data_IF_267400061569
#
_entry.id   IF_267400061569
#
_cell.length_a   1.000
_cell.length_b   1.000
_cell.length_c   1.000
_cell.angle_alpha   90.00
_cell.angle_beta   90.00
_cell.angle_gamma   90.00
#
_symmetry.space_group_name_H-M   'P 1'
#
loop_
_entity.id
_entity.type
_entity.pdbx_description
1 polymer ?
#
# COMPACT_ATOMS: atom_id res chain seq x y z
N UNK A 1 30.38 37.03 0.83
CA UNK A 1 28.87 36.87 1.27
C UNK A 1 28.05 36.14 0.49
N UNK A 2 27.65 35.11 0.58
CA UNK A 2 26.88 34.74 -0.39
C UNK A 2 25.31 34.91 0.24
N UNK A 3 24.87 35.66 -1.29
CA UNK A 3 23.01 36.07 -0.82
C UNK A 3 22.35 34.86 -0.73
N UNK A 4 21.99 34.60 0.31
CA UNK A 4 21.63 33.50 1.22
C UNK A 4 20.09 34.21 0.85
N UNK A 5 19.61 33.21 -0.74
CA UNK A 5 18.20 33.66 -1.86
C UNK A 5 17.39 32.62 -0.25
N UNK A 6 15.75 33.40 -0.01
CA UNK A 6 15.08 32.16 0.47
C UNK A 6 14.54 31.31 -0.26
N UNK A 7 14.47 30.34 0.47
CA UNK A 7 14.05 29.18 -0.30
C UNK A 7 12.58 29.31 -0.94
N UNK A 8 12.54 29.16 -2.33
CA UNK A 8 10.87 28.84 -2.41
C UNK A 8 9.98 28.00 -2.01
N UNK A 9 8.68 28.13 -2.28
CA UNK A 9 7.91 27.34 -1.89
C UNK A 9 7.74 25.57 -1.98
N UNK A 10 8.19 25.74 -3.64
CA UNK A 10 8.09 24.34 -3.52
C UNK A 10 9.72 23.38 -3.09
N UNK A 11 10.60 24.63 -3.12
CA UNK A 11 11.63 23.80 -2.02
C UNK A 11 11.15 23.67 -0.64
N UNK A 12 10.83 24.75 -0.13
CA UNK A 12 10.46 23.80 1.31
C UNK A 12 9.73 22.60 1.04
N UNK A 13 8.71 22.35 0.13
CA UNK A 13 7.80 21.57 0.06
C UNK A 13 8.90 20.12 0.02
N UNK A 14 9.63 20.43 -1.12
CA UNK A 14 10.55 19.26 -1.59
C UNK A 14 11.38 18.72 -0.06
N UNK A 15 12.08 19.80 0.56
CA UNK A 15 13.22 19.30 1.59
C UNK A 15 12.21 19.30 2.89
N UNK A 16 11.03 18.78 3.07
CA UNK A 16 9.71 18.36 4.14
C UNK A 16 9.01 17.40 3.62
N UNK A 17 8.87 16.82 2.63
CA UNK A 17 7.74 16.22 2.32
C UNK A 17 8.03 14.48 2.74
N UNK A 18 9.37 13.81 3.30
CA UNK A 18 9.55 13.13 3.64
C UNK A 18 9.30 13.16 5.56
N UNK A 19 10.01 14.35 6.22
CA UNK A 19 9.65 14.22 7.43
C UNK A 19 8.02 14.59 7.75
N UNK A 20 7.20 15.18 6.82
CA UNK A 20 5.73 15.37 6.59
C UNK A 20 5.17 13.69 7.44
N UNK A 21 5.77 12.54 6.27
CA UNK A 21 5.24 11.96 6.28
C UNK A 21 5.70 10.60 7.11
N UNK A 22 7.08 10.99 7.91
CA UNK A 22 7.24 10.38 9.21
C UNK A 22 6.84 11.22 10.45
N UNK A 23 6.19 12.39 10.80
CA UNK A 23 5.14 12.43 11.62
C UNK A 23 3.87 11.83 11.15
N UNK A 24 2.96 12.23 9.88
CA UNK A 24 2.07 11.21 10.10
C UNK A 24 1.95 9.76 10.18
N UNK A 25 2.63 9.28 10.17
CA UNK A 25 2.85 7.83 10.63
C UNK A 25 3.45 7.73 12.15
N UNK A 26 4.20 8.32 12.42
CA UNK A 26 4.41 8.52 14.04
C UNK A 26 2.76 9.06 14.55
N UNK A 27 1.89 9.81 14.18
CA UNK A 27 1.15 10.00 14.64
C UNK A 27 0.05 8.55 14.34
N UNK A 28 -0.07 8.15 13.04
CA UNK A 28 -1.04 7.36 13.26
C UNK A 28 -0.96 5.91 13.83
N UNK A 29 0.67 5.55 14.01
CA UNK A 29 0.39 4.62 14.88
C UNK A 29 0.07 4.84 16.64
N UNK A 30 0.37 5.98 16.65
CA UNK A 30 0.33 6.24 17.93
C UNK A 30 -1.12 6.18 18.45
N UNK A 31 -2.23 6.95 17.24
CA UNK A 31 -3.90 7.02 17.82
C UNK A 31 -4.50 6.62 16.52
N UNK A 32 -4.16 5.61 15.32
CA UNK A 32 -5.17 5.13 14.68
C UNK A 32 -5.48 6.12 13.88
N UNK A 33 -6.27 5.42 12.76
CA UNK A 33 -7.33 6.09 11.87
C UNK A 33 -8.20 7.38 11.88
N UNK A 34 -8.92 7.10 13.27
CA UNK A 34 -9.80 8.42 14.05
C UNK A 34 -9.53 8.52 15.24
N UNK A 35 -8.51 9.46 15.24
CA UNK A 35 -8.15 10.00 16.57
C UNK A 35 -8.95 10.99 17.62
N UNK A 36 -9.34 10.34 19.13
CA UNK A 36 -10.03 11.23 19.79
C UNK A 36 -8.71 12.23 20.47
N UNK A 37 -8.94 13.97 20.08
CA UNK A 37 -8.39 15.09 19.79
C UNK A 37 -9.38 16.01 20.82
N UNK A 38 -8.73 16.33 22.22
CA UNK A 38 -9.03 17.26 22.85
C UNK A 38 -8.65 18.99 22.99
N UNK A 39 -8.59 19.81 22.58
CA UNK A 39 -7.86 21.12 23.02
C UNK A 39 -7.89 21.66 24.07
N UNK A 40 -6.83 21.86 24.84
CA UNK A 40 -6.98 22.54 25.79
C UNK A 40 -6.44 24.09 25.70
N UNK A 41 -7.37 25.25 25.54
CA UNK A 41 -6.42 26.54 25.40
C UNK A 41 -5.07 27.22 26.38
N UNK A 42 -4.20 27.68 26.15
CA UNK A 42 -3.02 28.07 26.99
C UNK A 42 -2.64 29.52 26.74
N UNK A 43 -2.00 30.27 27.16
CA UNK A 43 -1.15 31.59 26.64
C UNK A 43 -0.85 31.78 25.31
N UNK A 44 -0.14 30.86 24.73
CA UNK A 44 0.71 31.04 24.03
C UNK A 44 0.10 29.84 22.53
N UNK A 45 -0.84 29.07 23.25
CA UNK A 45 -1.09 28.11 22.25
C UNK A 45 -2.00 27.09 22.75
N UNK A 46 -1.82 25.93 22.80
CA UNK A 46 -3.22 24.64 23.11
C UNK A 46 -1.88 23.77 23.46
N UNK A 47 -2.79 22.79 24.70
CA UNK A 47 -1.88 21.85 25.28
C UNK A 47 -3.16 20.60 24.56
N UNK A 48 -3.00 19.67 23.43
CA UNK A 48 -3.55 18.75 22.84
C UNK A 48 -3.62 17.42 23.41
N UNK A 49 -4.34 17.24 23.52
CA UNK A 49 -4.40 15.75 24.59
C UNK A 49 -5.56 14.60 23.68
N UNK A 50 -4.38 13.70 23.43
CA UNK A 50 -4.90 13.18 22.34
C UNK A 50 -5.30 11.43 22.78
N UNK A 51 -5.70 10.62 22.64
CA UNK A 51 -6.28 9.33 23.10
C UNK A 51 -5.37 8.52 22.20
N UNK A 52 -4.68 7.70 22.66
CA UNK A 52 -3.78 7.02 22.00
C UNK A 52 -4.92 5.28 21.24
N UNK A 53 -4.17 4.46 20.81
CA UNK A 53 -4.80 3.25 20.51
C UNK A 53 -4.56 2.58 21.47
N UNK A 54 -4.37 2.60 22.57
CA UNK A 54 -3.74 1.71 23.82
C UNK A 54 -5.28 2.43 24.41
N UNK A 55 -6.37 1.35 24.88
CA UNK A 55 -7.49 2.05 25.71
C UNK A 55 -6.83 2.63 26.94
N UNK A 56 -7.56 3.82 27.11
CA UNK A 56 -7.67 4.41 28.21
C UNK A 56 -5.82 5.15 28.84
N UNK A 57 -5.30 5.27 27.81
CA UNK A 57 -3.70 5.97 27.55
C UNK A 57 -4.07 7.33 26.78
N UNK A 58 -3.67 8.49 27.40
CA UNK A 58 -3.45 9.64 26.36
C UNK A 58 -2.31 10.37 26.66
N UNK A 59 -1.83 11.26 25.71
CA UNK A 59 -0.46 11.71 25.55
C UNK A 59 -0.88 13.60 25.67
N UNK A 60 -0.82 13.96 25.97
CA UNK A 60 -0.47 15.48 25.93
C UNK A 60 0.70 15.88 24.89
N UNK A 61 0.33 16.97 24.15
CA UNK A 61 1.02 17.54 23.16
C UNK A 61 1.05 19.17 23.81
N UNK A 62 1.84 20.05 23.08
CA UNK A 62 1.91 21.17 22.87
C UNK A 62 2.05 21.65 21.72
N UNK A 63 1.37 22.86 21.14
CA UNK A 63 0.96 23.10 20.32
C UNK A 63 0.73 24.64 20.23
N UNK A 64 1.70 25.41 18.68
CA UNK A 64 1.46 27.06 18.98
C UNK A 64 -0.16 27.24 17.97
N UNK A 65 -0.71 28.53 17.83
CA UNK A 65 -1.50 28.83 17.10
C UNK A 65 -0.65 29.71 15.81
N UNK A 66 -0.81 28.76 15.16
CA UNK A 66 0.05 29.52 13.44
C UNK A 66 -0.80 30.56 12.82
N UNK A 67 -2.05 30.33 13.05
CA UNK A 67 -3.13 30.98 12.16
C UNK A 67 -4.73 31.57 12.32
N UNK A 68 -4.69 32.30 12.37
CA UNK A 68 -6.38 32.24 12.61
C UNK A 68 -7.39 31.73 11.10
N UNK A 69 -8.57 31.05 10.86
CA UNK A 69 -8.99 30.75 10.02
C UNK A 69 -10.56 31.33 9.83
N UNK A 70 -11.09 32.56 9.19
CA UNK A 70 -12.60 33.01 9.67
C UNK A 70 -12.71 33.34 7.63
N UNK A 71 -13.85 32.59 7.36
CA UNK A 71 -15.08 33.02 6.08
C UNK A 71 -14.05 32.68 5.35
N UNK A 72 -13.11 31.07 5.08
CA UNK A 72 -12.40 30.38 4.13
C UNK A 72 -11.16 31.72 3.71
N UNK A 73 -10.75 32.18 4.81
CA UNK A 73 -9.65 32.70 4.88
C UNK A 73 -8.38 32.62 5.63
N UNK A 74 -6.74 32.46 5.34
CA UNK A 74 -6.52 32.67 6.46
C UNK A 74 -5.63 33.27 6.89
N UNK A 75 -5.58 33.81 8.63
CA UNK A 75 -4.71 34.44 8.32
C UNK A 75 -3.56 34.21 9.65
N UNK A 76 -2.27 34.93 8.62
CA UNK A 76 -0.62 34.12 9.42
C UNK A 76 -0.65 34.95 10.98
N UNK A 77 -0.61 34.34 11.70
CA UNK A 77 0.33 35.43 13.30
C UNK A 77 1.61 35.32 13.47
N UNK A 78 1.94 34.05 12.88
CA UNK A 78 3.78 33.92 13.02
C UNK A 78 4.63 34.17 12.16
N UNK A 79 4.24 35.37 11.05
CA UNK A 79 5.12 36.08 9.95
C UNK A 79 6.05 36.45 9.99
N UNK A 80 6.23 37.24 11.55
CA UNK A 80 7.56 37.64 11.84
C UNK A 80 9.20 36.79 12.29
N UNK A 81 8.22 35.52 12.88
CA UNK A 81 9.40 34.68 13.13
C UNK A 81 9.82 33.69 12.02
N UNK A 82 9.74 33.73 11.07
CA UNK A 82 10.16 33.46 9.71
C UNK A 82 10.50 34.12 8.35
N UNK A 83 11.10 34.85 8.54
CA UNK A 83 11.28 36.40 7.68
C UNK A 83 11.43 35.97 6.42
N UNK A 84 12.06 34.69 6.39
CA UNK A 84 12.03 34.05 4.82
C UNK A 84 11.02 33.09 4.02
N UNK A 85 9.71 33.03 5.22
CA UNK A 85 8.65 32.01 5.13
C UNK A 85 7.66 32.88 4.53
N UNK A 86 7.12 32.28 3.15
CA UNK A 86 6.01 32.81 2.16
C UNK A 86 4.23 33.25 3.07
N UNK A 87 4.97 33.79 4.84
CA UNK A 87 3.52 33.58 5.48
C UNK A 87 3.04 35.00 5.62
N UNK A 88 2.52 36.06 4.41
CA UNK A 88 2.08 36.64 4.71
C UNK A 88 0.97 36.99 4.16
N UNK A 89 -0.13 38.61 4.66
CA UNK A 89 -1.17 38.43 3.97
C UNK A 89 -2.22 37.23 4.14
N UNK A 90 -3.35 37.74 3.87
CA UNK A 90 -4.96 36.81 3.55
C UNK A 90 -4.45 36.57 2.80
N UNK A 91 -5.29 34.98 2.95
CA UNK A 91 -4.94 34.10 1.33
C UNK A 91 -6.06 33.33 1.87
N UNK A 92 -6.46 32.55 0.65
CA UNK A 92 -7.76 31.16 0.38
C UNK A 92 -7.24 29.84 1.61
N UNK A 93 -8.52 29.65 2.12
CA UNK A 93 -7.85 28.34 2.97
C UNK A 93 -7.90 27.16 1.96
N UNK A 94 -6.98 26.95 1.44
CA UNK A 94 -6.55 25.77 0.56
C UNK A 94 -5.60 24.92 1.08
N UNK A 95 -5.99 23.42 0.40
CA UNK A 95 -5.04 22.49 0.73
C UNK A 95 -3.64 22.67 0.34
N UNK A 96 -2.94 23.60 -0.44
CA UNK A 96 -1.80 24.10 -0.90
C UNK A 96 -1.04 25.03 -0.04
N UNK A 97 -2.07 25.88 0.85
CA UNK A 97 -1.79 26.54 2.38
C UNK A 97 -1.18 25.66 3.34
N UNK A 98 -2.19 24.63 3.44
CA UNK A 98 -1.93 23.49 4.62
C UNK A 98 -0.66 23.15 4.28
N UNK A 99 -0.41 22.98 3.12
CA UNK A 99 0.81 22.09 2.67
C UNK A 99 2.22 23.00 2.99
N UNK A 100 1.75 24.46 2.85
CA UNK A 100 2.64 25.13 3.15
C UNK A 100 2.84 25.44 4.19
N UNK A 101 2.23 25.72 5.45
CA UNK A 101 1.94 25.96 6.66
C UNK A 101 2.96 24.81 7.78
N UNK A 102 2.57 23.54 7.00
CA UNK A 102 3.51 21.93 7.48
C UNK A 102 4.63 22.56 7.21
N UNK A 103 5.08 22.45 5.73
CA UNK A 103 6.36 23.10 5.20
C UNK A 103 7.11 23.79 5.49
N UNK A 104 6.70 24.67 6.55
CA UNK A 104 7.55 26.00 7.05
C UNK A 104 7.70 25.85 8.11
N UNK A 105 6.81 24.71 8.76
CA UNK A 105 7.33 24.29 10.30
C UNK A 105 7.54 22.79 10.34
N UNK A 106 8.79 22.34 9.23
CA UNK A 106 9.71 21.39 9.25
C UNK A 106 8.81 19.91 9.07
N UNK A 107 7.52 20.38 8.60
CA UNK A 107 6.60 18.68 8.16
C UNK A 107 5.79 18.68 9.22
N UNK A 108 6.34 19.23 10.41
CA UNK A 108 5.07 18.65 11.78
C UNK A 108 3.39 18.75 11.45
N UNK A 109 2.85 18.03 12.43
CA UNK A 109 1.43 17.59 12.29
C UNK A 109 0.54 19.38 12.41
N UNK A 110 -0.27 19.50 11.82
CA UNK A 110 -1.27 20.92 11.60
C UNK A 110 -2.92 20.16 12.11
N UNK A 111 -3.25 20.49 13.31
CA UNK A 111 -4.73 20.74 13.34
C UNK A 111 -5.45 22.07 13.44
N UNK A 112 -6.61 22.21 12.93
CA UNK A 112 -7.65 22.97 13.41
C UNK A 112 -8.85 22.44 14.56
N UNK A 113 -8.60 23.54 15.54
CA UNK A 113 -9.38 23.30 16.36
C UNK A 113 -10.88 24.81 16.42
N UNK A 114 -12.05 24.81 16.56
CA UNK A 114 -12.96 25.83 16.49
C UNK A 114 -12.60 26.75 17.59
N UNK A 115 -12.81 27.89 17.65
CA UNK A 115 -12.95 29.36 18.21
C UNK A 115 -13.47 28.93 19.35
N UNK A 116 -13.77 29.26 20.92
CA UNK A 116 -14.56 29.49 21.61
C UNK A 116 -15.26 30.77 21.24
N UNK A 117 -16.76 30.18 21.58
CA UNK A 117 -17.80 31.54 21.24
C UNK A 117 -17.58 32.31 19.87
N UNK A 118 -17.02 31.82 18.63
CA UNK A 118 -16.53 32.30 17.52
C UNK A 118 -17.43 31.68 16.15
N UNK A 119 -18.77 31.18 16.03
CA UNK A 119 -18.86 30.60 14.80
C UNK A 119 -18.13 30.43 13.70
N UNK A 120 -17.66 29.62 12.98
CA UNK A 120 -16.94 29.29 11.59
C UNK A 120 -15.65 30.07 11.76
N UNK A 121 -15.43 30.31 12.76
CA UNK A 121 -13.64 30.21 12.86
C UNK A 121 -12.70 29.45 13.45
N UNK A 122 -11.37 29.20 13.36
CA UNK A 122 -11.00 27.81 13.87
C UNK A 122 -9.42 28.89 14.12
N UNK A 123 -8.41 27.92 14.40
CA UNK A 123 -7.50 28.29 14.87
C UNK A 123 -6.58 26.84 14.11
N UNK A 124 -5.39 27.03 13.90
CA UNK A 124 -4.50 26.54 13.18
C UNK A 124 -3.37 26.24 13.79
N UNK A 125 -3.18 24.82 14.26
CA UNK A 125 -2.58 24.56 15.72
C UNK A 125 -1.67 23.68 14.85
N UNK A 126 -0.22 23.91 15.28
CA UNK A 126 0.83 23.11 14.80
C UNK A 126 1.48 22.57 16.14
N UNK A 127 1.72 21.24 16.02
CA UNK A 127 2.17 20.15 17.29
C UNK A 127 3.44 20.77 17.50
N UNK A 128 4.53 21.54 18.51
CA UNK A 128 5.47 21.61 19.18
C UNK A 128 6.18 20.96 19.69
N UNK A 129 5.56 19.83 20.51
CA UNK A 129 6.29 18.52 21.17
C UNK A 129 7.01 18.04 20.21
N UNK A 130 8.01 17.18 20.70
CA UNK A 130 8.41 15.57 20.02
C UNK A 130 7.23 14.56 19.90
N UNK A 131 7.55 13.64 18.88
CA UNK A 131 6.68 12.44 18.43
C UNK A 131 7.68 11.56 18.86
N UNK A 132 7.67 10.66 19.31
CA UNK A 132 8.28 9.46 18.98
C UNK A 132 8.14 9.17 16.92
N UNK A 133 9.04 9.48 17.07
CA UNK A 133 9.43 9.40 15.39
C UNK A 133 9.53 7.78 14.96
N UNK A 134 8.83 7.95 13.73
CA UNK A 134 8.80 6.09 13.07
C UNK A 134 10.55 5.77 12.86
N UNK A 135 10.43 4.38 12.49
CA UNK A 135 12.11 3.75 12.32
C UNK A 135 12.55 4.84 11.23
N UNK A 136 13.69 5.56 10.70
CA UNK A 136 13.87 6.33 9.71
C UNK A 136 13.69 5.77 8.47
N UNK A 137 14.14 4.01 8.58
CA UNK A 137 13.73 3.56 7.42
C UNK A 137 12.32 3.67 7.01
N UNK A 138 11.52 3.35 7.67
CA UNK A 138 10.10 3.49 7.26
C UNK A 138 9.36 4.94 6.85
N UNK A 139 9.81 6.12 7.70
CA UNK A 139 10.16 6.96 7.14
C UNK A 139 10.33 7.38 5.81
N UNK A 140 11.32 7.15 5.82
CA UNK A 140 12.01 7.40 3.99
C UNK A 140 11.29 6.45 2.92
N UNK A 141 10.81 5.03 3.33
CA UNK A 141 10.09 4.56 2.37
C UNK A 141 8.42 5.27 1.99
N UNK A 142 7.65 5.89 3.30
CA UNK A 142 6.47 6.48 2.73
C UNK A 142 6.62 7.91 2.14
N UNK A 143 7.83 8.38 2.67
CA UNK A 143 8.30 9.67 1.81
C UNK A 143 8.71 9.69 0.54
N UNK A 144 9.41 8.71 0.24
CA UNK A 144 9.96 8.91 -1.43
C UNK A 144 8.64 8.03 -2.13
N UNK A 145 7.86 7.45 -1.39
CA UNK A 145 6.38 6.60 -2.13
C UNK A 145 5.17 7.99 -2.37
N UNK A 146 5.21 8.91 -1.37
CA UNK A 146 4.49 10.06 -1.27
C UNK A 146 5.22 11.39 -2.67
N UNK A 147 6.40 11.42 -3.14
CA UNK A 147 7.15 12.03 -4.01
C UNK A 147 6.43 11.84 -5.22
N UNK A 148 6.70 9.82 -5.34
CA UNK A 148 6.84 9.42 -6.32
C UNK A 148 4.83 9.47 -7.13
N UNK A 149 4.41 9.81 -6.21
CA UNK A 149 2.33 10.02 -6.41
C UNK A 149 2.47 11.48 -6.07
N UNK A 150 3.31 12.57 -6.14
CA UNK A 150 2.75 13.78 -6.47
C UNK A 150 3.01 14.45 -7.27
N UNK A 151 2.69 15.68 -7.37
CA UNK A 151 2.89 16.76 -8.40
C UNK A 151 4.54 17.16 -8.16
N UNK A 152 5.27 17.00 -7.79
CA UNK A 152 6.96 17.40 -7.35
C UNK A 152 7.54 16.75 -8.27
N UNK A 153 8.21 17.71 -8.60
CA UNK A 153 10.09 17.33 -9.56
C UNK A 153 10.52 16.09 -9.38
N UNK A 154 9.86 15.11 -10.18
CA UNK A 154 10.81 13.45 -9.82
C UNK A 154 12.48 13.46 -10.36
N UNK A 155 13.15 14.40 -10.62
CA UNK A 155 14.67 14.58 -11.19
C UNK A 155 15.44 13.94 -9.89
N UNK A 156 16.34 13.59 -9.93
CA UNK A 156 17.45 12.72 -9.44
C UNK A 156 18.54 13.91 -8.35
N UNK A 157 18.16 15.31 -8.96
CA UNK A 157 18.82 15.95 -8.13
C UNK A 157 17.93 16.35 -6.71
N UNK A 158 16.47 16.36 -7.47
CA UNK A 158 15.16 16.67 -6.34
C UNK A 158 14.85 15.46 -5.41
N UNK A 159 15.22 14.41 -5.71
CA UNK A 159 15.23 13.17 -4.84
C UNK A 159 16.70 13.17 -3.83
N UNK A 160 17.79 13.56 -4.80
CA UNK A 160 19.02 14.01 -3.22
C UNK A 160 18.94 14.83 -2.66
N UNK A 161 18.30 16.26 -2.90
CA UNK A 161 17.94 16.93 -2.03
C UNK A 161 17.10 16.92 -0.92
N UNK A 162 15.85 16.23 -1.24
CA UNK A 162 14.74 15.42 -0.02
C UNK A 162 15.25 14.63 0.60
N UNK A 163 16.19 13.43 0.34
CA UNK A 163 16.83 12.65 1.32
C UNK A 163 17.77 12.79 1.79
N UNK A 164 18.72 14.09 1.46
CA UNK A 164 19.52 14.88 2.27
C UNK A 164 19.16 15.88 3.30
N UNK A 165 18.25 16.72 3.30
CA UNK A 165 16.89 17.39 3.92
C UNK A 165 16.84 16.16 5.18
N UNK A 166 16.86 15.06 5.00
CA UNK A 166 15.67 14.04 5.65
C UNK A 166 16.84 13.72 6.73
N UNK A 167 18.18 13.41 6.00
CA UNK A 167 18.74 12.61 6.86
C UNK A 167 19.73 13.77 7.35
N UNK A 168 19.61 15.07 6.99
CA UNK A 168 19.60 15.82 8.17
C UNK A 168 18.92 16.29 9.37
N UNK A 169 17.94 16.11 8.87
CA UNK A 169 16.54 16.20 10.20
C UNK A 169 16.34 15.53 11.17
N UNK A 170 16.90 14.04 10.88
CA UNK A 170 17.16 12.83 11.58
C UNK A 170 18.29 12.80 12.17
N UNK A 171 19.41 13.23 12.23
CA UNK A 171 20.69 13.22 12.30
C UNK A 171 21.35 11.84 11.91
N UNK A 172 20.98 11.23 10.68
CA UNK A 172 21.84 10.68 9.86
C UNK A 172 23.05 10.92 9.11
N UNK A 173 24.06 10.12 8.71
CA UNK A 173 25.04 10.85 7.79
C UNK A 173 24.31 9.98 6.48
N UNK A 174 24.36 10.50 5.52
CA UNK A 174 24.47 10.60 4.40
C UNK A 174 25.61 10.29 3.08
N UNK A 175 25.67 9.20 2.71
CA UNK A 175 27.10 9.22 1.20
C UNK A 175 26.39 9.33 0.16
N UNK A 176 26.82 10.42 -1.11
CA UNK A 176 25.99 9.73 -2.24
C UNK A 176 27.34 9.23 -2.97
N UNK A 177 27.02 7.99 -3.38
CA UNK A 177 27.84 7.11 -4.63
C UNK A 177 27.13 6.90 -5.75
N UNK A 178 27.50 7.44 -6.49
CA UNK A 178 26.66 7.91 -8.55
C UNK A 178 25.46 7.84 -8.14
N UNK A 179 24.51 7.21 -8.61
CA UNK A 179 22.72 7.19 -8.61
C UNK A 179 22.68 7.15 -7.00
N UNK A 180 23.21 6.64 -6.07
CA UNK A 180 22.71 5.85 -4.55
C UNK A 180 22.80 7.04 -3.64
N UNK A 181 22.35 7.24 -2.81
CA UNK A 181 22.19 7.85 -1.35
C UNK A 181 22.72 6.82 -0.27
N UNK A 182 23.41 6.34 0.13
CA UNK A 182 23.77 5.63 1.67
C UNK A 182 23.84 6.54 2.79
N UNK A 183 22.66 5.95 3.81
CA UNK A 183 22.50 6.53 4.57
C UNK A 183 23.05 5.38 6.12
N UNK A 184 23.86 5.52 6.85
CA UNK A 184 24.55 4.91 8.17
C UNK A 184 23.31 4.09 9.26
N UNK A 185 22.13 4.42 8.86
CA UNK A 185 21.18 3.22 9.41
C UNK A 185 20.67 2.38 8.12
N UNK A 186 21.60 2.18 7.16
CA UNK A 186 21.52 0.65 6.38
C UNK A 186 20.73 1.03 5.08
N UNK A 187 19.93 1.87 5.04
CA UNK A 187 18.95 2.48 3.62
C UNK A 187 19.96 2.56 2.47
N UNK A 188 19.13 2.30 1.29
CA UNK A 188 19.89 2.84 0.21
C UNK A 188 18.75 3.26 -0.39
N UNK A 189 19.02 4.49 -1.19
CA UNK A 189 18.04 5.39 -1.87
C UNK A 189 18.53 5.43 -3.35
N UNK A 190 17.64 4.73 -4.64
CA UNK A 190 18.56 4.84 -6.03
C UNK A 190 17.69 6.32 -5.97
N UNK A 191 18.30 7.21 -6.63
CA UNK A 191 18.34 8.94 -7.01
C UNK A 191 17.21 8.74 -8.10
N UNK A 192 17.84 7.70 -9.65
CA UNK A 192 16.93 7.78 -10.39
C UNK A 192 15.72 7.19 -10.49
N UNK A 193 15.34 6.17 -9.88
CA UNK A 193 14.25 5.45 -9.41
C UNK A 193 13.21 6.75 -8.29
N UNK A 194 14.17 6.97 -7.54
CA UNK A 194 13.52 7.79 -5.97
C UNK A 194 12.73 6.80 -5.58
N UNK A 195 13.30 5.36 -5.64
CA UNK A 195 12.87 4.51 -4.65
C UNK A 195 14.62 3.60 -3.57
N UNK A 196 13.67 2.95 -2.30
CA UNK A 196 14.61 2.51 -1.73
C UNK A 196 14.98 1.08 -2.73
N UNK A 197 16.73 1.10 -2.34
CA UNK A 197 17.09 -0.26 -3.52
C UNK A 197 16.51 -1.54 -2.19
N UNK A 198 15.64 -2.15 -2.75
CA UNK A 198 15.14 -3.48 -2.02
C UNK A 198 15.93 -4.53 -2.76
N UNK A 199 16.31 -5.48 -1.83
CA UNK A 199 17.15 -6.46 -1.83
C UNK A 199 16.60 -8.04 -2.25
N UNK A 200 14.68 -7.47 -2.39
CA UNK A 200 13.35 -8.63 -2.36
C UNK A 200 12.73 -8.34 -3.30
N UNK A 201 11.89 -8.91 -3.96
CA UNK A 201 11.11 -9.38 -4.86
C UNK A 201 10.09 -7.98 -5.09
N UNK A 202 10.21 -7.40 -6.47
CA UNK A 202 9.63 -6.34 -6.86
C UNK A 202 8.23 -6.72 -7.09
N UNK A 203 7.37 -5.81 -7.48
CA UNK A 203 6.16 -5.91 -7.45
C UNK A 203 5.42 -7.51 -8.53
N UNK A 204 6.26 -6.97 -10.33
CA UNK A 204 6.14 -8.29 -10.81
C UNK A 204 6.49 -9.59 -10.39
N UNK A 205 7.14 -9.49 -9.20
CA UNK A 205 7.71 -11.29 -8.85
C UNK A 205 6.60 -11.67 -8.29
N UNK A 206 5.88 -10.52 -7.20
CA UNK A 206 4.58 -10.83 -6.58
C UNK A 206 3.22 -11.45 -7.08
N UNK A 207 3.26 -10.47 -8.40
CA UNK A 207 2.14 -10.55 -9.01
C UNK A 207 2.14 -11.87 -10.07
N UNK A 208 3.78 -12.53 -10.10
CA UNK A 208 4.15 -13.99 -10.71
C UNK A 208 4.06 -14.78 -9.75
N UNK A 209 4.36 -14.55 -8.42
CA UNK A 209 4.13 -15.60 -7.58
C UNK A 209 2.65 -15.84 -6.82
N UNK A 210 2.07 -15.43 -7.14
CA UNK A 210 0.27 -14.88 -6.94
C UNK A 210 -0.48 -15.34 -7.79
N UNK A 211 0.18 -14.91 -9.04
CA UNK A 211 -0.84 -14.93 -10.48
C UNK A 211 -1.55 -16.55 -10.16
N UNK A 212 -1.46 -17.60 -11.07
CA UNK A 212 -1.86 -18.72 -11.06
C UNK A 212 -3.26 -19.27 -9.76
N UNK A 213 -2.94 -19.17 -8.91
CA UNK A 213 -3.12 -20.08 -7.38
C UNK A 213 -4.82 -18.66 -7.85
N UNK A 214 -4.46 -17.23 -7.74
CA UNK A 214 -5.24 -16.51 -7.74
C UNK A 214 -6.60 -17.21 -8.82
N UNK A 215 -6.14 -16.59 -10.48
CA UNK A 215 -7.09 -17.37 -11.35
C UNK A 215 -7.81 -18.67 -10.71
N UNK A 216 -6.93 -19.77 -10.65
CA UNK A 216 -7.97 -21.22 -10.03
C UNK A 216 -8.59 -20.96 -9.57
N UNK A 217 -8.59 -19.77 -8.06
CA UNK A 217 -9.31 -19.75 -7.06
C UNK A 217 -10.63 -19.06 -7.39
N UNK A 218 -10.23 -17.66 -8.05
CA UNK A 218 -11.31 -17.08 -8.46
C UNK A 218 -12.21 -17.72 -9.47
N UNK A 219 -11.95 -18.48 -11.04
CA UNK A 219 -12.89 -19.16 -11.30
C UNK A 219 -13.68 -20.52 -10.90
N UNK A 220 -13.03 -21.28 -9.53
CA UNK A 220 -13.82 -21.96 -9.15
C UNK A 220 -15.17 -21.34 -8.19
N UNK A 221 -14.45 -20.04 -7.75
CA UNK A 221 -15.68 -19.10 -7.18
C UNK A 221 -16.78 -18.75 -7.89
N UNK A 222 -16.41 -18.44 -9.16
CA UNK A 222 -17.37 -17.63 -10.54
C UNK A 222 -17.94 -18.85 -10.69
N UNK A 223 -17.37 -19.56 -10.66
CA UNK A 223 -18.33 -20.80 -11.55
C UNK A 223 -19.48 -21.47 -10.69
N UNK A 224 -19.03 -21.50 -9.23
CA UNK A 224 -19.78 -21.86 -8.03
C UNK A 224 -20.81 -20.31 -7.56
N UNK A 225 -20.28 -19.42 -8.00
CA UNK A 225 -21.64 -18.27 -7.46
C UNK A 225 -21.97 -17.28 -8.48
N UNK A 226 -22.13 -17.65 -9.86
CA UNK A 226 -22.04 -17.68 -10.68
C UNK A 226 -23.34 -15.75 -10.88
N UNK A 227 -24.18 -15.98 -10.03
CA UNK A 227 -24.86 -14.99 -9.93
C UNK A 227 -24.79 -14.52 -8.31
N UNK A 228 -23.95 -14.49 -7.83
CA UNK A 228 -23.81 -14.12 -6.64
C UNK A 228 -24.07 -12.56 -6.13
N UNK A 229 -24.52 -11.62 -5.43
CA UNK A 229 -24.09 -10.76 -5.47
C UNK A 229 -23.80 -10.79 -3.68
N UNK A 230 -23.24 -9.15 -3.42
CA UNK A 230 -22.45 -9.34 -1.97
C UNK A 230 -22.20 -7.63 -1.50
N UNK A 231 -22.97 -7.97 -0.44
CA UNK A 231 -22.80 -6.45 0.53
C UNK A 231 -21.86 -6.56 2.15
N UNK A 232 -20.88 -5.21 2.05
CA UNK A 232 -20.48 -5.60 3.47
C UNK A 232 -21.46 -5.27 4.95
N UNK A 233 -20.66 -5.82 5.54
CA UNK A 233 -21.35 -5.76 7.05
C UNK A 233 -21.14 -4.93 7.54
N UNK A 234 -20.81 -3.60 8.26
CA UNK A 234 -20.21 -2.43 8.67
C UNK A 234 -19.60 -2.68 9.74
N UNK A 235 -20.72 -3.53 10.35
CA UNK A 235 -19.69 -3.50 12.47
C UNK A 235 -19.42 -4.94 11.98
N UNK A 236 -18.98 -6.12 10.98
CA UNK A 236 -18.09 -7.28 11.45
C UNK A 236 -17.21 -7.49 10.23
N UNK A 237 -16.16 -8.18 10.47
CA UNK A 237 -15.01 -8.30 9.57
C UNK A 237 -15.78 -9.25 8.49
N UNK A 238 -16.32 -9.08 7.56
CA UNK A 238 -17.02 -9.48 6.35
C UNK A 238 -18.29 -9.51 5.61
N UNK A 239 -18.90 -10.20 5.02
CA UNK A 239 -20.12 -9.77 3.84
C UNK A 239 -20.63 -10.44 3.72
N UNK A 240 -21.95 -10.32 3.55
CA UNK A 240 -23.20 -11.47 3.20
C UNK A 240 -23.33 -11.22 1.56
N UNK A 241 -23.04 -12.37 1.35
CA UNK A 241 -23.30 -13.36 0.25
C UNK A 241 -24.62 -13.44 -0.55
N UNK A 242 -25.35 -13.24 -1.20
CA UNK A 242 -26.37 -13.33 -1.93
C UNK A 242 -26.14 -14.20 -3.11
N UNK A 243 -26.42 -15.83 -2.76
CA UNK A 243 -27.00 -16.50 -4.09
C UNK A 243 -28.28 -16.99 -4.49
N UNK A 244 -28.61 -17.40 -5.69
CA UNK A 244 -29.98 -17.66 -5.84
C UNK A 244 -30.45 -19.15 -5.85
N UNK A 245 -29.27 -20.32 -5.21
CA UNK A 245 -29.01 -21.20 -4.68
C UNK A 245 -29.49 -21.45 -2.90
N UNK A 246 -29.08 -20.13 -2.52
CA UNK A 246 -29.73 -19.96 -0.84
C UNK A 246 -31.13 -19.49 -0.45
N UNK A 247 -31.55 -19.78 0.14
CA UNK A 247 -32.49 -19.13 0.84
C UNK A 247 -32.40 -17.84 2.10
N UNK A 248 -31.15 -17.90 2.86
CA UNK A 248 -30.23 -16.89 3.60
C UNK A 248 -29.12 -16.66 2.91
N UNK A 249 -28.39 -15.35 3.15
CA UNK A 249 -27.01 -15.12 2.87
C UNK A 249 -26.36 -15.96 3.49
N UNK A 250 -25.25 -16.29 2.73
CA UNK A 250 -23.83 -16.73 3.22
C UNK A 250 -22.85 -15.94 3.74
N UNK A 251 -22.36 -16.00 5.15
CA UNK A 251 -21.89 -14.68 6.01
C UNK A 251 -20.12 -15.22 5.84
N UNK A 252 -18.95 -14.67 5.05
CA UNK A 252 -18.01 -14.76 4.62
C UNK A 252 -16.98 -13.65 5.57
N UNK A 253 -16.17 -14.38 5.81
CA UNK A 253 -15.13 -13.54 6.08
C UNK A 253 -14.46 -12.46 5.18
N UNK A 254 -13.64 -10.93 5.48
CA UNK A 254 -13.44 -10.35 3.97
C UNK A 254 -12.45 -9.54 4.49
N UNK A 255 -11.55 -9.35 3.58
CA UNK A 255 -10.88 -7.86 3.89
C UNK A 255 -10.68 -7.41 2.91
N UNK A 256 -11.95 -5.82 2.89
CA UNK A 256 -11.73 -4.24 1.99
C UNK A 256 -9.98 -3.96 1.87
N UNK A 257 -9.39 -4.81 1.10
CA UNK A 257 -8.27 -3.87 0.39
C UNK A 257 -7.85 -2.01 0.04
N UNK A 258 -8.87 -2.11 -0.67
CA UNK A 258 -8.89 -1.17 -1.16
C UNK A 258 -10.27 -0.53 -2.08
N UNK A 259 -10.28 0.89 -1.40
CA UNK A 259 -11.62 1.86 -2.28
C UNK A 259 -11.25 1.94 -3.45
N UNK A 260 -12.60 2.75 -4.64
CA UNK A 260 -12.62 2.92 -5.94
C UNK A 260 -13.21 4.27 -5.62
N UNK A 261 -12.89 5.53 -5.89
CA UNK A 261 -13.57 7.22 -6.12
C UNK A 261 -13.30 7.77 -7.62
N UNK A 262 -13.90 8.32 -7.77
CA UNK A 262 -13.16 9.24 -8.62
C UNK A 262 -11.93 8.76 -9.93
N UNK A 263 -11.81 7.27 -10.33
CA UNK A 263 -11.19 7.03 -10.82
C UNK A 263 -9.81 6.36 -10.13
N UNK A 264 -9.79 7.00 -8.69
CA UNK A 264 -8.74 6.86 -7.25
C UNK A 264 -8.98 5.49 -6.52
N UNK A 265 -7.64 4.67 -6.91
CA UNK A 265 -7.92 3.57 -6.06
C UNK A 265 -6.91 4.21 -4.80
N UNK A 266 -7.62 3.76 -4.11
CA UNK A 266 -6.92 4.08 -2.55
C UNK A 266 -6.87 2.88 -1.65
N UNK A 267 -5.89 2.07 -0.85
CA UNK A 267 -5.78 1.25 -0.04
C UNK A 267 -5.88 1.51 0.90
N UNK A 268 -7.21 0.75 1.69
CA UNK A 268 -8.51 1.03 2.62
C UNK A 268 -7.87 1.54 3.77
N UNK A 269 -6.58 1.16 4.26
CA UNK A 269 -5.70 1.51 5.14
C UNK A 269 -5.58 3.03 5.51
N UNK A 270 -5.75 3.77 3.70
CA UNK A 270 -5.30 4.87 3.57
C UNK A 270 -6.25 6.00 3.28
N UNK A 271 -7.72 4.85 3.39
CA UNK A 271 -8.94 6.10 3.32
C UNK A 271 -9.58 6.25 4.65
N UNK A 272 -9.28 7.49 5.15
CA UNK A 272 -10.07 8.09 6.44
C UNK A 272 -11.50 7.55 6.34
N UNK A 273 -12.25 7.07 5.44
CA UNK A 273 -13.88 7.16 5.75
C UNK A 273 -13.79 5.43 5.93
N UNK A 274 -12.47 4.92 5.37
CA UNK A 274 -13.35 3.28 5.70
C UNK A 274 -12.43 2.49 6.61
N UNK A 275 -10.80 3.22 7.00
CA UNK A 275 -9.57 2.57 7.36
C UNK A 275 -10.08 2.53 8.93
N UNK A 276 -11.19 2.70 9.80
CA UNK A 276 -11.61 2.44 11.02
C UNK A 276 -12.73 1.20 11.05
N UNK A 277 -13.10 0.76 10.39
CA UNK A 277 -13.69 -0.20 9.86
C UNK A 277 -12.91 -1.92 9.91
N UNK A 278 -13.81 -2.58 10.75
CA UNK A 278 -13.36 -3.89 11.23
C UNK A 278 -13.05 -4.38 9.82
N UNK A 279 -13.36 -4.73 8.50
CA UNK A 279 -13.27 -5.23 7.37
C UNK A 279 -11.96 -4.72 6.85
N UNK A 280 -11.87 -3.47 7.06
CA UNK A 280 -10.42 -2.40 6.55
C UNK A 280 -9.26 -2.93 7.15
N UNK A 281 -8.82 -3.56 8.54
CA UNK A 281 -7.83 -3.54 9.38
C UNK A 281 -6.62 -4.41 8.75
N UNK A 282 -7.67 -5.48 7.89
CA UNK A 282 -6.09 -6.58 7.04
C UNK A 282 -5.35 -5.62 6.32
N UNK A 283 -6.28 -4.92 5.76
CA UNK A 283 -5.19 -4.08 4.60
C UNK A 283 -3.81 -3.22 5.62
N UNK A 284 -3.76 -3.34 6.48
CA UNK A 284 -2.32 -2.68 7.94
C UNK A 284 -1.48 -3.67 6.76
N UNK A 285 -1.54 -5.41 6.84
CA UNK A 285 -0.92 -6.51 6.55
C UNK A 285 0.08 -5.73 4.78
N UNK A 286 -0.73 -4.81 4.31
CA UNK A 286 -0.09 -4.63 2.79
C UNK A 286 0.49 -3.26 2.97
N UNK A 287 0.29 -2.87 4.45
CA UNK A 287 1.18 -1.41 4.28
C UNK A 287 2.66 -1.76 5.18
N UNK A 288 2.37 -3.04 6.28
CA UNK A 288 3.71 -3.62 7.04
C UNK A 288 4.15 -3.93 6.27
N UNK A 289 3.94 -4.78 4.61
CA UNK A 289 4.45 -5.85 3.97
C UNK A 289 5.08 -4.83 3.13
N UNK A 290 4.85 -3.65 2.61
CA UNK A 290 5.76 -2.61 1.99
C UNK A 290 6.69 -1.29 2.67
N UNK A 291 6.26 -1.64 4.04
CA UNK A 291 7.37 -1.29 4.86
C UNK A 291 8.43 -2.31 5.32
N UNK A 292 8.59 -3.82 5.10
CA UNK A 292 9.65 -4.12 5.81
C UNK A 292 10.13 -4.95 4.05
N UNK A 293 9.37 -4.72 2.97
CA UNK A 293 9.95 -5.45 1.62
C UNK A 293 10.17 -4.11 0.79
N UNK A 294 10.12 -2.41 1.28
CA UNK A 294 10.18 -1.37 0.21
C UNK A 294 9.64 -1.64 -1.11
N UNK A 295 8.29 -2.36 -0.72
CA UNK A 295 7.73 -2.54 -2.00
C UNK A 295 6.46 -0.82 -2.18
N UNK A 296 6.83 0.21 -2.67
CA UNK A 296 6.35 1.29 -2.53
C UNK A 296 5.16 1.67 -3.12
N UNK A 297 4.43 1.12 -4.05
CA UNK A 297 3.06 0.53 -4.67
C UNK A 297 2.22 0.65 -2.88
N UNK A 298 2.10 -0.17 -2.20
CA UNK A 298 2.16 -0.71 -1.23
C UNK A 298 1.72 0.17 0.05
N UNK A 299 2.48 1.11 -0.24
CA UNK A 299 2.90 2.51 0.39
C UNK A 299 2.41 4.09 -0.13
N UNK A 300 1.57 3.95 -1.03
CA UNK A 300 1.00 5.15 -1.97
C UNK A 300 -0.13 5.55 -1.41
N UNK A 301 -0.32 7.06 -1.91
CA UNK A 301 -1.58 7.44 -0.79
C UNK A 301 -3.00 7.32 -1.64
N UNK A 302 -2.06 7.39 -2.84
CA UNK A 302 -3.37 7.57 -4.20
C UNK A 302 -2.61 6.86 -5.41
N UNK A 303 -3.56 6.15 -6.48
CA UNK A 303 -2.75 5.64 -7.62
C UNK A 303 -4.00 5.70 -8.52
N UNK A 304 -3.97 5.72 -9.69
CA UNK A 304 -4.87 5.40 -10.76
C UNK A 304 -5.49 4.53 -10.59
N UNK A 305 -6.65 4.12 -11.23
CA UNK A 305 -7.30 3.37 -11.54
C UNK A 305 -6.65 2.30 -12.52
N UNK A 306 -6.64 2.78 -13.84
CA UNK A 306 -6.17 2.25 -14.90
C UNK A 306 -4.90 1.66 -14.40
N UNK A 307 -3.85 2.08 -14.05
CA UNK A 307 -2.67 1.95 -13.47
C UNK A 307 -2.82 0.48 -12.73
N UNK A 308 -3.61 1.04 -11.89
CA UNK A 308 -4.33 -0.37 -10.68
C UNK A 308 -3.88 -1.49 -11.22
N UNK A 309 -5.45 -1.53 -12.31
CA UNK A 309 -6.00 -2.83 -13.07
C UNK A 309 -5.00 -2.70 -13.82
N UNK A 310 -4.07 -2.19 -14.33
CA UNK A 310 -3.08 -2.84 -15.62
C UNK A 310 -1.72 -3.52 -14.82
N UNK A 311 -1.54 -3.04 -13.81
CA UNK A 311 -1.23 -4.08 -12.75
C UNK A 311 -1.83 -5.15 -11.80
N UNK A 312 -2.48 -5.38 -11.96
CA UNK A 312 -3.46 -6.35 -11.05
C UNK A 312 -3.34 -6.30 -9.80
N UNK A 313 -3.12 -5.19 -9.05
CA UNK A 313 -2.80 -5.07 -7.08
C UNK A 313 -3.78 -5.69 -6.26
N UNK A 314 -4.89 -5.80 -6.93
CA UNK A 314 -5.70 -6.83 -6.10
C UNK A 314 -5.33 -7.75 -6.29
N UNK A 315 -4.31 -8.57 -7.30
CA UNK A 315 -3.92 -10.29 -6.84
C UNK A 315 -2.19 -10.11 -6.22
N UNK A 316 -1.89 -9.00 -6.27
CA UNK A 316 -0.68 -9.04 -5.48
C UNK A 316 -1.00 -9.33 -4.19
N UNK A 317 -2.35 -8.85 -3.48
CA UNK A 317 -2.66 -8.68 -2.29
C UNK A 317 -2.97 -10.16 -1.75
N UNK A 318 -3.31 -10.92 -2.36
CA UNK A 318 -4.00 -12.33 -2.03
C UNK A 318 -2.90 -12.73 -1.26
N UNK A 319 -1.57 -13.13 -2.10
CA UNK A 319 -0.46 -13.34 -1.28
C UNK A 319 0.23 -13.11 -0.09
N UNK A 320 -0.19 -11.90 0.25
CA UNK A 320 0.15 -11.29 1.42
C UNK A 320 -0.90 -11.54 2.77
N UNK A 321 -2.27 -11.46 2.16
CA UNK A 321 -3.01 -11.58 3.02
C UNK A 321 -3.73 -12.82 3.07
N UNK A 322 -3.24 -13.95 2.14
CA UNK A 322 -3.41 -15.53 2.36
C UNK A 322 -4.99 -15.28 1.76
N UNK A 323 -5.50 -14.82 1.21
CA UNK A 323 -6.92 -14.49 0.44
C UNK A 323 -7.12 -14.74 -1.21
N UNK A 324 -7.37 -15.51 -1.62
CA UNK A 324 -7.26 -15.82 -2.93
C UNK A 324 -8.26 -15.48 -3.82
N UNK A 325 -9.41 -15.44 -2.90
CA UNK A 325 -10.74 -14.97 -4.64
C UNK A 325 -10.91 -13.62 -4.10
N UNK A 326 -11.52 -12.93 -4.70
CA UNK A 326 -11.60 -11.15 -4.67
C UNK A 326 -13.03 -10.96 -4.92
N UNK A 327 -13.78 -9.47 -4.52
CA UNK A 327 -14.97 -9.38 -5.23
C UNK A 327 -15.01 -7.71 -5.37
N UNK A 328 -15.71 -7.18 -6.31
CA UNK A 328 -16.09 -5.88 -6.17
C UNK A 328 -17.44 -5.15 -5.84
N UNK A 329 -18.11 -4.53 -4.80
CA UNK A 329 -18.82 -4.37 -3.96
C UNK A 329 -19.50 -2.72 -3.93
N UNK A 330 -20.37 -2.30 -3.80
CA UNK A 330 -21.07 -1.10 -3.30
C UNK A 330 -20.88 -0.85 -2.40
N UNK A 331 -19.86 0.42 -1.70
CA UNK A 331 -19.57 0.66 -0.30
C UNK A 331 -21.04 1.67 0.10
N UNK A 332 -20.79 2.68 -0.88
CA UNK A 332 -22.18 3.61 -1.09
C UNK A 332 -22.14 3.96 -2.44
N UNK A 333 -22.94 5.17 -2.39
CA UNK A 333 -23.29 5.86 -4.26
C UNK A 333 -22.04 5.74 -5.14
N UNK A 334 -20.98 6.55 -4.53
CA UNK A 334 -19.86 6.93 -5.26
C UNK A 334 -18.26 6.18 -5.44
N UNK A 335 -18.74 4.71 -4.12
CA UNK A 335 -17.35 4.03 -3.66
C UNK A 335 -17.63 2.93 -3.62
N UNK A 336 -16.94 2.07 -4.28
CA UNK A 336 -16.41 0.80 -4.55
C UNK A 336 -15.67 0.29 -3.57
N UNK A 337 -15.63 -1.06 -3.10
CA UNK A 337 -14.70 -1.75 -2.23
C UNK A 337 -14.12 -2.51 -3.15
N UNK A 338 -12.75 -3.13 -2.84
CA UNK A 338 -12.20 -4.52 -3.56
C UNK A 338 -11.89 -5.15 -2.14
N UNK A 339 -12.63 -6.51 -2.26
CA UNK A 339 -12.73 -7.11 -1.05
C UNK A 339 -11.66 -8.40 -1.57
N UNK A 340 -11.12 -8.99 -0.48
CA UNK A 340 -10.55 -10.62 -0.73
C UNK A 340 -11.70 -11.07 0.32
N UNK A 341 -11.85 -12.02 0.01
CA UNK A 341 -12.89 -13.02 0.63
C UNK A 341 -12.44 -14.21 1.03
N UNK A 342 -12.63 -14.29 1.94
CA UNK A 342 -12.14 -15.82 2.55
C UNK A 342 -13.16 -17.15 2.34
N UNK A 343 -13.07 -17.73 1.20
CA UNK A 343 -13.81 -18.71 1.03
C UNK A 343 -13.40 -20.11 1.45
N UNK A 344 -12.38 -20.35 2.20
CA UNK A 344 -11.23 -21.88 2.51
C UNK A 344 -12.47 -22.76 3.05
N UNK A 345 -13.50 -22.29 3.52
CA UNK A 345 -14.17 -22.99 4.90
C UNK A 345 -15.79 -23.59 3.86
N UNK A 346 -15.36 -22.99 2.78
CA UNK A 346 -17.06 -23.56 1.71
C UNK A 346 -16.28 -23.64 0.57
N UNK A 347 -15.72 -23.59 -0.14
CA UNK A 347 -14.59 -23.94 -0.99
C UNK A 347 -13.81 -23.74 -1.07
N UNK A 348 -12.59 -25.46 -1.53
CA UNK A 348 -11.44 -25.74 -1.39
C UNK A 348 -11.48 -26.36 -3.02
N UNK A 349 -10.17 -26.19 -2.92
CA UNK A 349 -9.76 -26.00 -4.71
C UNK A 349 -9.56 -27.90 -4.91
N UNK A 350 -10.14 -28.07 -5.68
CA UNK A 350 -10.44 -29.86 -6.22
C UNK A 350 -9.15 -30.49 -6.54
N UNK A 351 -8.80 -31.76 -5.95
CA UNK A 351 -7.22 -32.24 -6.61
C UNK A 351 -6.58 -31.69 -8.21
N UNK A 352 -5.59 -31.12 -8.17
CA UNK A 352 -5.46 -30.88 -9.64
C UNK A 352 -5.80 -31.81 -10.95
N UNK A 353 -6.32 -30.98 -11.58
CA UNK A 353 -6.70 -31.92 -13.05
C UNK A 353 -5.58 -31.20 -14.19
N UNK A 354 -5.71 -31.81 -15.09
CA UNK A 354 -4.48 -32.03 -16.85
C UNK A 354 -5.66 -29.98 -17.01
N UNK A 355 -6.91 -30.28 -17.28
CA UNK A 355 -7.84 -29.40 -17.66
C UNK A 355 -7.97 -28.01 -16.59
N UNK A 356 -8.08 -28.38 -15.86
CA UNK A 356 -7.89 -27.09 -14.63
C UNK A 356 -6.69 -26.16 -14.34
N UNK A 357 -5.73 -27.16 -14.73
CA UNK A 357 -4.52 -26.49 -14.39
C UNK A 357 -4.12 -25.81 -15.83
N UNK A 358 -4.09 -26.28 -17.26
CA UNK A 358 -3.90 -25.83 -18.51
C UNK A 358 -5.35 -24.36 -18.64
N UNK A 359 -5.78 -24.58 -17.80
CA UNK A 359 -7.08 -23.49 -18.05
C UNK A 359 -6.54 -22.10 -17.45
N UNK A 360 -5.87 -22.46 -16.29
CA UNK A 360 -5.27 -21.86 -15.54
C UNK A 360 -3.84 -20.70 -16.01
N UNK A 361 -3.03 -21.67 -16.59
CA UNK A 361 -1.80 -21.42 -17.33
C UNK A 361 -2.17 -20.36 -18.22
N UNK A 362 -3.49 -20.83 -19.41
CA UNK A 362 -3.94 -20.32 -20.42
C UNK A 362 -4.89 -18.87 -19.95
N UNK A 363 -5.33 -19.14 -19.08
CA UNK A 363 -5.39 -17.53 -18.20
C UNK A 363 -4.80 -16.94 -18.01
N UNK A 364 -3.38 -17.08 -17.79
CA UNK A 364 -2.60 -16.00 -16.94
C UNK A 364 -1.90 -15.57 -18.20
N UNK A 365 -1.83 -15.66 -19.46
CA UNK A 365 -1.21 -15.26 -20.45
C UNK A 365 -1.81 -13.60 -20.69
N UNK A 366 -2.85 -13.38 -20.28
CA UNK A 366 -3.32 -12.03 -20.28
C UNK A 366 -2.28 -11.03 -18.85
N UNK A 367 -1.67 -11.23 -18.43
CA UNK A 367 -0.67 -11.09 -16.98
C UNK A 367 -0.06 -10.42 -17.24
N UNK A 368 1.12 -9.41 -16.97
CA UNK A 368 2.05 -8.84 -17.19
C UNK A 368 3.27 -9.38 -16.16
N UNK A 369 3.12 -10.71 -16.40
CA UNK A 369 4.18 -11.60 -15.48
C UNK A 369 5.61 -11.51 -16.44
N UNK A 370 6.86 -11.26 -15.47
CA UNK A 370 8.20 -11.22 -15.93
C UNK A 370 8.15 -12.35 -16.06
N UNK A 371 8.28 -13.40 -15.10
CA UNK A 371 8.93 -14.36 -14.14
C UNK A 371 7.96 -15.71 -14.24
N UNK A 372 7.64 -16.17 -15.62
CA UNK A 372 6.94 -17.39 -15.55
C UNK A 372 7.38 -18.41 -14.78
N UNK A 373 8.56 -18.63 -14.30
CA UNK A 373 9.37 -19.44 -13.93
C UNK A 373 8.86 -19.63 -12.35
N UNK A 374 9.05 -18.53 -11.70
CA UNK A 374 8.37 -18.01 -10.60
C UNK A 374 6.89 -18.55 -9.98
N UNK A 375 6.06 -18.26 -11.16
CA UNK A 375 4.67 -18.28 -11.14
C UNK A 375 4.56 -20.12 -11.27
N UNK A 376 5.32 -20.60 -11.59
CA UNK A 376 4.88 -22.37 -12.10
C UNK A 376 5.22 -23.03 -10.69
N UNK A 377 6.92 -22.24 -10.00
CA UNK A 377 7.42 -22.84 -8.99
C UNK A 377 6.28 -23.06 -7.81
N UNK A 378 5.65 -21.57 -7.62
CA UNK A 378 4.82 -20.80 -6.64
C UNK A 378 3.15 -21.67 -6.40
N UNK A 379 2.52 -21.86 -7.48
CA UNK A 379 1.53 -23.24 -8.06
C UNK A 379 2.30 -24.18 -7.71
N UNK A 380 2.79 -24.72 -8.26
CA UNK A 380 3.16 -25.98 -8.34
C UNK A 380 3.12 -26.56 -6.81
N UNK A 381 3.84 -25.31 -5.98
CA UNK A 381 4.03 -25.68 -4.35
C UNK A 381 2.70 -25.60 -3.62
N UNK A 382 2.10 -24.53 -4.05
CA UNK A 382 0.39 -24.29 -3.35
C UNK A 382 -0.36 -25.81 -3.24
N UNK A 383 -0.17 -26.11 -5.01
CA UNK A 383 -0.85 -27.31 -5.22
C UNK A 383 -0.61 -29.26 -4.81
N UNK A 384 1.01 -28.73 -4.25
CA UNK A 384 1.73 -30.06 -4.30
C UNK A 384 1.92 -30.78 -5.40
N UNK A 385 2.41 -29.87 -6.66
CA UNK A 385 2.25 -30.85 -7.75
C UNK A 385 3.99 -30.60 -8.36
N UNK A 386 4.30 -32.31 -8.43
CA UNK A 386 5.98 -31.84 -8.77
C UNK A 386 6.10 -31.16 -10.36
N UNK A 387 7.40 -30.29 -10.00
CA UNK A 387 7.88 -29.68 -11.05
C UNK A 387 8.88 -30.24 -11.90
N UNK A 388 9.21 -30.06 -13.17
CA UNK A 388 10.11 -30.60 -13.61
C UNK A 388 10.70 -29.71 -15.10
N UNK A 389 11.65 -29.08 -14.61
CA UNK A 389 12.32 -28.26 -15.78
C UNK A 389 13.33 -29.27 -16.39
N UNK A 390 12.85 -28.97 -17.91
CA UNK A 390 13.54 -29.87 -18.46
C UNK A 390 15.12 -28.50 -19.13
N UNK A 391 15.88 -29.05 -18.31
CA UNK A 391 17.23 -27.94 -18.55
C UNK A 391 18.18 -28.91 -19.93
N UNK A 392 17.59 -29.90 -20.47
CA UNK A 392 18.19 -30.59 -21.54
C UNK A 392 18.10 -29.81 -22.99
N UNK A 393 18.48 -29.04 -23.29
CA UNK A 393 19.28 -28.11 -24.70
C UNK A 393 19.57 -29.50 -25.11
N UNK A 394 19.05 -30.13 -26.20
CA UNK A 394 19.32 -31.09 -26.98
C UNK A 394 20.89 -31.55 -26.71
N UNK A 395 20.73 -33.19 -26.70
CA UNK A 395 21.89 -34.42 -26.84
C UNK A 395 21.33 -35.51 -26.79
N UNK A 396 21.23 -36.01 -27.85
CA UNK A 396 21.11 -37.96 -28.00
C UNK A 396 19.58 -38.23 -27.85
N UNK A 397 19.24 -38.53 -29.38
CA UNK A 397 18.98 -40.00 -29.38
C UNK A 397 19.28 -41.39 -28.59
N UNK A 398 18.07 -42.05 -27.85
CA UNK A 398 17.62 -43.30 -27.47
C UNK A 398 18.28 -43.15 -26.00
N UNK A 399 18.12 -44.10 -24.96
CA UNK A 399 17.15 -45.31 -25.30
C UNK A 399 16.05 -45.22 -24.06
N UNK A 400 15.38 -45.78 -24.36
CA UNK A 400 13.54 -46.10 -23.35
C UNK A 400 14.70 -47.41 -22.24
N UNK A 401 14.57 -47.23 -21.19
CA UNK A 401 14.58 -47.90 -19.67
C UNK A 401 13.38 -47.37 -18.53
N UNK A 402 12.75 -48.87 -18.42
CA UNK A 402 11.67 -49.16 -18.00
C UNK A 402 12.26 -48.68 -16.04
N UNK A 403 11.55 -47.85 -15.49
CA UNK A 403 11.76 -47.39 -14.18
C UNK A 403 10.53 -48.29 -13.50
N UNK A 404 10.30 -48.92 -12.60
CA UNK A 404 9.22 -49.65 -11.50
C UNK A 404 8.18 -48.57 -10.86
N UNK A 405 7.36 -48.89 -11.10
CA UNK A 405 6.18 -48.37 -11.28
C UNK A 405 6.23 -48.41 -9.24
N UNK A 406 5.96 -47.58 -8.66
CA UNK A 406 5.73 -47.15 -7.62
C UNK A 406 3.85 -46.59 -7.42
N UNK A 407 3.51 -47.27 -6.39
CA UNK A 407 1.81 -47.57 -5.74
C UNK A 407 1.47 -46.06 -5.81
N UNK A 408 0.57 -45.75 -6.53
CA UNK A 408 -0.46 -44.73 -6.83
C UNK A 408 -0.76 -43.56 -5.71
N UNK A 409 0.12 -42.24 -5.73
CA UNK A 409 -0.60 -41.27 -5.44
C UNK A 409 -0.65 -40.52 -7.28
N UNK A 410 -1.63 -39.89 -7.47
CA UNK A 410 -1.68 -39.05 -8.50
C UNK A 410 -1.15 -37.90 -8.50
N UNK A 411 0.28 -38.05 -9.00
CA UNK A 411 1.51 -37.21 -9.21
C UNK A 411 0.86 -36.47 -10.46
N UNK A 412 0.67 -35.17 -10.73
CA UNK A 412 0.91 -34.34 -11.72
C UNK A 412 2.45 -33.66 -11.74
N UNK A 413 2.96 -33.45 -12.69
CA UNK A 413 4.44 -32.96 -13.48
C UNK A 413 3.56 -31.76 -13.82
N UNK A 414 4.40 -30.52 -14.04
CA UNK A 414 4.50 -29.87 -14.76
C UNK A 414 5.80 -29.95 -16.06
N UNK A 415 6.00 -29.83 -16.42
CA UNK A 415 7.41 -30.36 -17.52
C UNK A 415 7.46 -28.56 -18.15
N UNK A 416 8.51 -27.92 -18.55
CA UNK A 416 8.44 -26.83 -19.23
C UNK A 416 9.56 -26.90 -20.06
N UNK A 417 8.99 -26.70 -21.25
CA UNK A 417 10.43 -27.25 -22.49
C UNK A 417 10.21 -26.06 -23.77
N UNK A 418 11.19 -25.58 -23.74
CA UNK A 418 11.72 -23.92 -24.69
C UNK A 418 10.32 -22.56 -24.29
N UNK A 419 10.09 -23.07 -23.44
CA UNK A 419 9.21 -21.90 -23.10
C UNK A 419 7.49 -22.14 -23.02
N UNK A 420 7.01 -23.39 -23.24
CA UNK A 420 5.89 -24.30 -23.35
C UNK A 420 5.89 -24.62 -22.05
N UNK A 421 4.56 -24.98 -21.96
CA UNK A 421 4.60 -25.23 -20.29
C UNK A 421 3.45 -27.12 -20.59
N UNK A 422 4.18 -27.83 -19.84
CA UNK A 422 3.06 -29.32 -20.61
C UNK A 422 2.61 -30.10 -19.13
N UNK A 423 1.47 -29.98 -19.17
CA UNK A 423 1.40 -30.98 -18.00
C UNK A 423 1.09 -31.99 -18.19
N UNK A 424 1.66 -32.80 -17.34
CA UNK A 424 1.77 -34.35 -17.31
C UNK A 424 1.17 -35.25 -15.95
N UNK A 425 0.40 -36.39 -16.52
CA UNK A 425 -0.22 -37.34 -15.27
C UNK A 425 0.35 -38.37 -15.46
N UNK A 426 0.56 -39.15 -14.54
CA UNK A 426 1.02 -40.64 -13.91
C UNK A 426 -0.16 -42.07 -14.81
N UNK A 427 -1.33 -41.09 -16.05
CA UNK A 427 -1.73 -41.92 -16.54
C UNK A 427 -1.63 -41.74 -17.71
N UNK A 428 -0.48 -41.09 -17.82
CA UNK A 428 -0.01 -41.24 -19.56
C UNK A 428 -0.75 -39.49 -20.33
N UNK A 429 -1.12 -38.92 -20.27
CA UNK A 429 -1.90 -37.77 -20.48
C UNK A 429 -0.93 -36.28 -20.81
N UNK A 430 -0.49 -36.25 -22.05
CA UNK A 430 0.29 -35.31 -21.72
C UNK A 430 -0.53 -34.09 -22.75
N UNK A 431 -1.09 -32.60 -22.23
CA UNK A 431 -0.91 -31.49 -23.16
C UNK A 431 -0.13 -30.85 -23.15
N UNK A 432 0.00 -30.03 -24.29
CA UNK A 432 1.48 -29.02 -24.62
C UNK A 432 0.62 -27.62 -25.02
N UNK A 433 1.01 -26.74 -24.18
CA UNK A 433 0.59 -25.37 -24.39
C UNK A 433 1.16 -24.48 -25.30
#
# INVERSE_FOLDING_TARGET
MEQYTSPTLEELRIDTIINQAAYDESFFMLCGSQPSIKFNPTSDGYQVQITTMKPQETVTLDGIVIAEIENNVWHWLHHNELPHAPLHGDVEFTQDIIDLARSVFGGKLLFFTPIPGKSGHYHAVIITSALPLSNPHYALALGLARIKHSSLPKEPAVIARTVHSFARTFGLAAHTNGQQIHLNNGSVVDTHTGELVSEQKNTTDLLAASALLSIESQFLFEATFSQANARCVSDQPGIELFTPQHKAPLHLRAALIATIRDNTWRWSYNDAQFAHYQIALPAIGLKKYGLDHNVSIFLAPEIDIAQARAQHYEIIGKQILGLWTHIIVNLDEHTRGVLLVDCAHILSLPQPTVHAVQATINAASDYPMRDTRLALESYAKARNIALDFDTHSYAHHAETTDIPAQPHTRQARLITTNGAVTVDFSDGLRLVS
#
